data_IF_305486718480
#
_entry.id   IF_305486718480
#
_cell.length_a   1.000
_cell.length_b   1.000
_cell.length_c   1.000
_cell.angle_alpha   90.00
_cell.angle_beta   90.00
_cell.angle_gamma   90.00
#
_symmetry.space_group_name_H-M   'P 1'
#
loop_
_entity.id
_entity.type
_entity.pdbx_description
1 polymer ?
#
# COMPACT_ATOMS: atom_id res chain seq x y z
N UNK A 1 -5.64 -0.73 0.56
CA UNK A 1 -6.71 -0.58 -0.23
C UNK A 1 -6.09 0.32 -1.23
N UNK A 2 -6.43 0.50 -2.51
CA UNK A 2 -7.32 1.63 -3.07
C UNK A 2 -7.61 1.56 -4.73
N UNK A 3 -8.01 2.52 -5.31
CA UNK A 3 -8.44 1.95 -6.70
C UNK A 3 -7.20 1.42 -7.78
N UNK A 4 -6.30 2.25 -8.04
CA UNK A 4 -5.26 1.85 -8.86
C UNK A 4 -4.29 1.31 -8.09
N UNK A 5 -3.75 1.31 -6.81
CA UNK A 5 -2.65 0.90 -6.21
C UNK A 5 -1.52 1.55 -6.48
N UNK A 6 -1.24 3.00 -7.35
CA UNK A 6 -0.10 3.39 -7.53
C UNK A 6 0.04 4.97 -6.60
N UNK A 7 -1.14 5.23 -5.56
CA UNK A 7 -1.12 6.38 -5.09
C UNK A 7 -1.12 6.33 -3.41
N UNK A 8 -2.20 6.49 -3.13
CA UNK A 8 -2.75 6.40 -2.00
C UNK A 8 -2.25 5.29 -1.36
N UNK A 9 -2.52 3.92 -1.61
CA UNK A 9 -2.30 2.76 -0.68
C UNK A 9 -0.36 2.49 -0.75
N UNK A 10 0.03 2.68 -1.82
CA UNK A 10 1.24 2.51 -1.37
C UNK A 10 1.69 3.39 -0.46
N UNK A 11 1.24 4.64 -0.36
CA UNK A 11 2.34 5.92 0.41
C UNK A 11 1.61 4.94 1.92
N UNK A 12 0.48 4.76 2.07
CA UNK A 12 -0.07 4.09 3.20
C UNK A 12 0.97 3.06 4.03
N UNK A 13 1.29 1.95 2.66
CA UNK A 13 2.43 1.01 3.22
C UNK A 13 3.38 1.86 3.89
N UNK A 14 4.36 2.19 2.61
CA UNK A 14 5.51 3.04 3.12
C UNK A 14 5.52 3.20 4.32
N UNK A 15 4.53 4.63 4.82
CA UNK A 15 4.52 4.95 6.01
C UNK A 15 4.35 3.98 7.28
N UNK A 16 3.23 3.24 6.78
CA UNK A 16 2.87 2.39 8.11
C UNK A 16 4.52 0.81 8.28
N UNK A 17 5.10 0.61 7.21
CA UNK A 17 6.34 0.06 7.55
C UNK A 17 7.72 0.89 7.73
N UNK A 18 7.39 2.60 8.14
CA UNK A 18 7.92 3.07 8.52
C UNK A 18 7.98 3.44 9.68
N UNK A 19 7.06 2.98 10.40
CA UNK A 19 6.55 3.18 11.62
C UNK A 19 6.63 2.09 12.54
N UNK A 20 6.59 0.86 11.70
CA UNK A 20 6.66 -0.38 12.72
C UNK A 20 8.63 -0.61 12.66
N UNK A 21 9.16 -0.18 11.65
CA UNK A 21 10.69 -0.07 11.60
C UNK A 21 11.23 1.15 13.03
N UNK A 22 10.43 1.96 12.87
CA UNK A 22 10.60 3.34 13.60
C UNK A 22 10.75 1.86 15.39
N UNK A 23 9.65 1.84 15.56
CA UNK A 23 9.33 1.06 16.65
C UNK A 23 9.91 -0.34 17.19
N UNK A 24 10.69 -1.10 16.32
CA UNK A 24 11.52 -1.87 16.15
C UNK A 24 10.84 -3.27 16.12
N UNK A 25 9.73 -3.31 16.27
CA UNK A 25 8.46 -4.15 15.52
C UNK A 25 8.16 -5.18 14.19
N UNK A 26 8.76 -4.49 13.48
CA UNK A 26 8.76 -4.91 11.73
C UNK A 26 8.29 -6.61 11.70
N UNK A 27 9.16 -7.24 12.38
CA UNK A 27 9.28 -9.08 12.57
C UNK A 27 7.49 -9.45 13.12
N UNK A 28 7.04 -8.47 13.67
CA UNK A 28 5.55 -8.73 13.51
C UNK A 28 4.47 -8.65 12.77
N UNK A 29 4.77 -8.19 12.09
CA UNK A 29 4.12 -7.05 11.11
C UNK A 29 4.06 -7.56 9.46
N UNK A 30 3.23 -8.51 8.59
CA UNK A 30 2.97 -8.50 7.22
C UNK A 30 2.49 -7.66 6.69
N UNK A 31 2.83 -6.39 5.69
CA UNK A 31 2.23 -5.17 5.35
C UNK A 31 2.19 -5.57 3.57
N UNK A 32 1.81 -4.99 2.72
CA UNK A 32 1.70 -5.03 1.51
C UNK A 32 0.06 -3.91 1.57
N UNK A 33 0.22 -3.75 0.06
CA UNK A 33 -1.03 -2.95 -0.60
C UNK A 33 -1.63 -3.62 -1.89
N UNK A 34 -2.45 -3.17 -2.14
CA UNK A 34 -3.12 -3.89 -3.53
C UNK A 34 -4.59 -3.00 -3.79
N UNK A 35 -5.03 -3.23 -5.33
CA UNK A 35 -5.89 -2.31 -5.97
C UNK A 35 -7.11 -3.08 -5.85
N UNK A 36 -8.41 -2.39 -5.77
CA UNK A 36 -9.75 -2.71 -6.06
C UNK A 36 -9.71 -3.03 -7.63
N UNK A 37 -8.77 -2.14 -8.75
CA UNK A 37 -9.14 -2.08 -10.06
C UNK A 37 -7.72 -3.02 -10.53
N UNK A 38 -8.04 -3.15 -11.90
CA UNK A 38 -7.07 -4.11 -12.72
C UNK A 38 -6.35 -3.18 -13.78
N UNK A 39 -6.14 -1.74 -13.72
CA UNK A 39 -5.85 -0.60 -14.60
C UNK A 39 -4.64 -0.65 -14.35
N UNK A 40 -3.68 -0.81 -13.46
CA UNK A 40 -2.41 -0.48 -12.94
C UNK A 40 -1.41 -1.60 -12.56
N UNK A 41 -2.12 -2.66 -13.09
CA UNK A 41 -1.54 -3.98 -12.50
C UNK A 41 -0.04 -3.48 -13.48
N UNK A 42 1.04 -3.77 -12.09
CA UNK A 42 2.68 -4.05 -12.79
C UNK A 42 3.23 -2.48 -12.86
N UNK A 43 2.17 -1.16 -12.78
CA UNK A 43 2.69 -0.37 -13.17
C UNK A 43 3.66 0.24 -11.35
N UNK A 44 4.76 0.96 -11.33
CA UNK A 44 5.35 1.51 -10.14
C UNK A 44 4.27 2.83 -9.57
N UNK A 45 4.40 2.67 -8.20
CA UNK A 45 4.13 4.53 -7.61
C UNK A 45 4.19 5.62 -8.61
N UNK A 46 2.97 6.44 -8.29
CA UNK A 46 2.78 7.46 -9.32
C UNK A 46 3.59 8.31 -8.74
N UNK A 47 4.60 8.54 -9.78
CA UNK A 47 6.28 9.98 -9.47
C UNK A 47 5.89 10.57 -8.98
N UNK A 48 4.52 11.56 -8.11
CA UNK A 48 4.47 12.60 -7.55
C UNK A 48 4.27 12.15 -6.07
N UNK A 49 3.68 10.99 -5.87
CA UNK A 49 3.81 10.02 -4.72
C UNK A 49 5.00 9.38 -4.09
N UNK A 50 6.03 9.33 -5.12
CA UNK A 50 7.14 8.97 -4.82
C UNK A 50 8.02 9.95 -4.16
N UNK A 51 8.16 11.42 -4.66
CA UNK A 51 8.51 12.85 -4.87
C UNK A 51 8.02 12.92 -3.68
N UNK A 52 6.57 13.17 -3.35
CA UNK A 52 6.49 13.87 -1.51
C UNK A 52 7.05 12.97 -1.00
N UNK A 53 7.17 11.16 -0.84
CA UNK A 53 7.83 10.66 0.14
C UNK A 53 9.33 10.55 0.29
N UNK A 54 9.77 11.16 -1.09
CA UNK A 54 11.40 11.33 -0.70
C UNK A 54 11.52 12.86 0.13
N UNK A 55 10.80 13.77 -0.23
CA UNK A 55 11.09 14.87 1.11
C UNK A 55 11.21 14.53 2.64
N UNK A 56 9.47 13.42 2.57
CA UNK A 56 10.14 12.60 4.10
C UNK A 56 10.53 11.82 4.53
N UNK A 57 12.05 11.48 3.85
CA UNK A 57 12.90 10.65 3.69
C UNK A 57 12.31 9.03 4.35
N UNK A 58 11.08 8.74 3.13
CA UNK A 58 10.57 7.37 3.44
C UNK A 58 10.73 6.83 2.07
N UNK A 59 10.93 5.35 1.39
CA UNK A 59 11.47 4.69 0.62
C UNK A 59 10.22 4.31 0.45
N UNK A 60 9.63 4.68 -0.62
CA UNK A 60 8.52 3.97 -1.06
C UNK A 60 8.93 2.85 -2.46
N UNK A 61 8.67 1.52 -2.45
CA UNK A 61 8.62 0.63 -3.39
C UNK A 61 8.00 -0.17 -3.30
N UNK A 62 6.87 -0.36 -4.36
CA UNK A 62 6.07 -1.09 -4.93
C UNK A 62 5.61 -1.82 -6.02
N UNK A 63 4.87 -2.47 -6.42
CA UNK A 63 4.68 -2.91 -8.04
C UNK A 63 3.28 -3.22 -7.43
N UNK A 64 2.38 -2.63 -8.19
CA UNK A 64 0.74 -2.39 -8.08
C UNK A 64 0.18 -3.56 -8.74
N UNK A 65 -0.78 -4.11 -7.50
CA UNK A 65 -0.99 -5.60 -7.95
C UNK A 65 -2.76 -5.24 -7.86
N UNK A 66 -3.30 -6.53 -7.90
CA UNK A 66 -4.59 -6.56 -7.91
C UNK A 66 -5.33 -7.27 -6.57
N UNK A 67 -6.12 -6.42 -5.80
CA UNK A 67 -6.55 -7.87 -4.24
C UNK A 67 -7.17 -9.37 -4.94
N UNK A 68 -6.65 -10.38 -4.27
CA UNK A 68 -7.02 -11.07 -4.57
C UNK A 68 -8.24 -12.09 -3.26
N UNK A 69 -9.00 -13.39 -3.70
CA UNK A 69 -9.43 -13.67 -2.56
C UNK A 69 -9.04 -14.29 -1.58
N UNK A 70 -7.69 -14.53 -1.67
CA UNK A 70 -6.85 -15.16 -0.80
C UNK A 70 -6.36 -14.16 -0.05
N UNK A 71 -6.10 -12.75 -0.09
CA UNK A 71 -6.13 -11.85 0.34
C UNK A 71 -7.24 -11.79 1.80
N UNK A 72 -7.98 -11.47 1.37
CA UNK A 72 -9.28 -11.78 2.36
C UNK A 72 -9.33 -12.91 3.36
N UNK A 73 -8.59 -13.66 3.45
CA UNK A 73 -7.94 -15.35 4.25
C UNK A 73 -6.63 -15.14 4.71
N UNK A 74 -6.23 -14.45 4.49
CA UNK A 74 -4.45 -13.93 4.82
C UNK A 74 -4.10 -12.75 5.40
N UNK A 75 -4.79 -11.77 5.08
CA UNK A 75 -4.50 -10.52 6.17
C UNK A 75 -5.43 -10.11 6.85
N UNK A 76 -5.30 -9.85 8.29
CA UNK A 76 -5.97 -9.76 9.76
C UNK A 76 -6.91 -8.83 9.31
N UNK A 77 -5.99 -7.24 8.87
CA UNK A 77 -6.69 -6.07 8.41
C UNK A 77 -6.77 -5.68 7.14
N UNK A 78 -7.31 -5.27 5.92
CA UNK A 78 -8.15 -4.79 5.09
C UNK A 78 -8.49 -3.29 5.06
N UNK A 79 -7.46 -2.30 5.20
CA UNK A 79 -7.79 -0.53 5.60
C UNK A 79 -7.85 0.07 4.25
N UNK A 80 -8.77 0.12 3.32
CA UNK A 80 -9.25 1.16 2.21
C UNK A 80 -9.44 2.49 2.69
N UNK A 81 -8.86 2.70 1.57
CA UNK A 81 -8.96 4.81 1.23
C UNK A 81 -10.09 5.69 1.16
N UNK A 82 -11.08 5.02 0.63
CA UNK A 82 -12.97 6.14 0.58
C UNK A 82 -13.85 4.37 0.54
N UNK A 83 -14.98 5.29 0.27
CA UNK A 83 -15.79 4.56 0.41
C UNK A 83 -16.43 3.48 -0.90
N UNK A 84 -15.87 4.20 -1.53
CA UNK A 84 -16.07 3.39 -3.06
C UNK A 84 -15.18 1.86 -2.96
N UNK A 85 -13.80 1.96 -2.31
CA UNK A 85 -12.73 1.00 -2.12
C UNK A 85 -13.51 -0.10 -0.65
N UNK A 86 -14.80 0.02 -0.27
CA UNK A 86 -15.00 -0.49 0.98
C UNK A 86 -16.41 -1.57 0.84
N UNK A 87 -17.33 -0.77 -0.63
CA UNK A 87 -18.11 -1.94 -1.27
C UNK A 87 -17.95 -2.78 -1.90
#
# INVERSE_FOLDING_TARGET
>A
VSIGNICRSPIAEAVFRKLVTDEKVENKWRIDSAATSAYEIGSPPDYRGQTCMKKHGITMNHIARQVTKDDFQTFDYILCMDESNLR
#
